data_IF_953831090217
#
_entry.id   IF_953831090217
#
_cell.length_a   1.000
_cell.length_b   1.000
_cell.length_c   1.000
_cell.angle_alpha   90.00
_cell.angle_beta   90.00
_cell.angle_gamma   90.00
#
_symmetry.space_group_name_H-M   'P 1'
#
loop_
_entity.id
_entity.type
_entity.pdbx_description
1 polymer ?
#
# COMPACT_ATOMS: atom_id res chain seq x y z
N UNK A 1 -11.76 2.80 -28.39
CA UNK A 1 -13.02 1.76 -27.90
C UNK A 1 -13.30 1.74 -26.95
N UNK A 2 -14.41 3.08 -26.04
CA UNK A 2 -14.97 3.08 -24.91
C UNK A 2 -16.10 2.11 -24.80
N UNK A 3 -16.44 1.52 -23.68
CA UNK A 3 -16.88 0.26 -22.98
C UNK A 3 -18.30 1.02 -23.26
N UNK A 4 -19.36 1.05 -24.42
CA UNK A 4 -20.88 1.28 -24.01
C UNK A 4 -21.44 0.40 -22.97
N UNK A 5 -21.59 0.85 -21.79
CA UNK A 5 -22.34 0.51 -20.83
C UNK A 5 -23.63 0.05 -21.25
N UNK A 6 -24.13 -1.19 -21.17
CA UNK A 6 -25.62 -1.77 -21.37
C UNK A 6 -26.66 -0.80 -20.22
N UNK A 7 -27.28 -0.19 -20.88
CA UNK A 7 -28.91 0.53 -20.39
C UNK A 7 -29.21 -0.59 -19.63
N UNK A 8 -29.46 -0.37 -18.25
CA UNK A 8 -30.13 -1.32 -17.25
C UNK A 8 -28.94 -1.78 -16.59
N UNK A 9 -28.07 -1.67 -15.94
CA UNK A 9 -27.11 -2.44 -15.20
C UNK A 9 -27.50 -1.62 -13.75
N UNK A 10 -27.63 -1.69 -12.80
CA UNK A 10 -27.60 -1.36 -11.46
C UNK A 10 -26.06 -0.52 -11.16
N UNK A 11 -25.84 1.00 -11.68
CA UNK A 11 -24.94 1.62 -11.35
C UNK A 11 -23.87 1.77 -10.17
N UNK A 12 -23.22 0.41 -10.38
CA UNK A 12 -22.50 0.58 -9.08
C UNK A 12 -21.46 1.51 -8.77
N UNK A 13 -21.08 1.53 -7.64
CA UNK A 13 -20.32 2.76 -6.72
C UNK A 13 -19.03 2.97 -7.73
N UNK A 14 -18.06 1.69 -8.25
CA UNK A 14 -17.20 1.78 -8.88
C UNK A 14 -16.86 2.25 -9.99
N UNK A 15 -18.38 2.39 -10.74
CA UNK A 15 -17.99 3.23 -11.58
C UNK A 15 -17.85 4.98 -11.54
N UNK A 16 -17.92 5.17 -10.66
CA UNK A 16 -17.34 6.26 -10.11
C UNK A 16 -15.26 6.56 -10.18
N UNK A 17 -15.30 5.26 -10.20
CA UNK A 17 -13.98 5.13 -10.09
C UNK A 17 -12.94 5.11 -11.59
N UNK A 18 -14.36 4.98 -12.49
CA UNK A 18 -13.99 5.00 -13.52
C UNK A 18 -14.43 6.42 -14.16
N UNK A 19 -12.56 7.14 -14.83
CA UNK A 19 -12.58 8.18 -14.91
C UNK A 19 -12.16 8.50 -16.57
N UNK A 20 -12.52 8.30 -17.60
CA UNK A 20 -12.36 7.99 -18.56
C UNK A 20 -11.24 8.88 -19.27
N UNK A 21 -10.61 9.96 -18.47
CA UNK A 21 -9.46 10.65 -18.72
C UNK A 21 -8.32 10.24 -18.47
N UNK A 22 -8.30 9.04 -17.78
CA UNK A 22 -7.18 8.55 -16.96
C UNK A 22 -7.06 7.13 -17.07
N UNK A 23 -5.59 6.46 -17.18
CA UNK A 23 -5.96 4.82 -17.85
C UNK A 23 -6.30 4.06 -16.13
N UNK A 24 -7.42 3.64 -17.03
CA UNK A 24 -8.29 2.37 -15.50
C UNK A 24 -7.98 1.11 -16.42
N UNK A 25 -6.84 0.42 -15.72
CA UNK A 25 -6.02 -0.96 -15.93
C UNK A 25 -7.08 -2.22 -15.85
N UNK A 26 -7.62 -2.79 -16.97
CA UNK A 26 -8.16 -4.18 -17.05
C UNK A 26 -6.98 -5.32 -16.55
N UNK A 27 -7.28 -6.63 -16.27
CA UNK A 27 -6.33 -7.55 -15.97
C UNK A 27 -4.93 -7.89 -16.85
N UNK A 28 -5.26 -7.52 -18.25
CA UNK A 28 -4.16 -7.28 -18.66
C UNK A 28 -3.32 -6.20 -18.56
N UNK A 29 -3.81 -4.64 -18.04
CA UNK A 29 -2.88 -3.83 -17.60
C UNK A 29 -2.73 -4.00 -16.25
N UNK A 30 -3.18 -4.63 -15.75
CA UNK A 30 -2.53 -4.88 -13.93
C UNK A 30 -1.50 -5.85 -13.98
N UNK A 31 -1.24 -6.69 -14.81
CA UNK A 31 -0.30 -7.41 -15.32
C UNK A 31 1.10 -6.54 -16.17
N UNK A 32 0.49 -5.60 -17.15
CA UNK A 32 1.25 -5.03 -17.44
C UNK A 32 2.37 -3.78 -16.84
N UNK A 33 1.59 -3.64 -15.64
CA UNK A 33 1.69 -2.41 -14.45
C UNK A 33 3.25 -3.24 -13.79
N UNK A 34 2.75 -4.36 -13.22
CA UNK A 34 3.71 -5.75 -12.68
C UNK A 34 4.94 -5.92 -13.43
N UNK A 35 5.03 -6.17 -14.99
CA UNK A 35 5.92 -5.85 -15.66
C UNK A 35 6.90 -5.12 -15.93
N UNK A 36 6.06 -3.69 -16.16
CA UNK A 36 6.73 -2.63 -16.07
C UNK A 36 7.41 -1.79 -14.55
N UNK A 37 6.85 -2.52 -13.39
CA UNK A 37 7.67 -2.37 -12.13
C UNK A 37 9.03 -3.16 -12.32
N UNK A 38 8.96 -4.53 -12.57
CA UNK A 38 9.82 -5.72 -12.36
C UNK A 38 10.76 -4.86 -13.13
N UNK A 39 10.80 -4.79 -14.65
CA UNK A 39 11.82 -3.83 -15.34
C UNK A 39 12.35 -2.82 -15.18
N UNK A 40 11.83 -1.60 -14.38
CA UNK A 40 11.93 -0.70 -13.57
C UNK A 40 13.31 -1.22 -12.61
N UNK A 41 12.68 -2.23 -11.57
CA UNK A 41 14.08 -2.26 -10.50
C UNK A 41 15.08 -3.29 -11.23
N UNK A 42 14.54 -3.55 -12.25
CA UNK A 42 15.73 -4.42 -13.46
C UNK A 42 16.83 -2.99 -13.28
N UNK A 43 16.06 -1.99 -14.12
CA UNK A 43 16.91 -0.76 -14.87
C UNK A 43 18.13 -0.11 -13.58
N UNK A 44 17.11 -0.39 -12.30
CA UNK A 44 17.41 0.83 -11.43
C UNK A 44 18.66 0.05 -10.52
N UNK A 45 18.72 -1.46 -10.42
CA UNK A 45 20.09 -2.49 -10.08
C UNK A 45 20.97 -2.19 -10.79
N UNK A 46 21.09 -2.39 -12.17
CA UNK A 46 21.75 -2.19 -13.46
C UNK A 46 22.57 -0.96 -13.00
N UNK A 47 21.92 0.24 -12.99
CA UNK A 47 22.13 1.58 -12.84
C UNK A 47 23.41 1.43 -11.29
N UNK A 48 22.63 0.89 -10.66
CA UNK A 48 23.28 0.79 -9.28
C UNK A 48 24.90 0.27 -9.36
N UNK A 49 24.77 -1.22 -10.17
CA UNK A 49 25.81 -1.36 -10.31
C UNK A 49 26.80 -0.93 -11.36
N UNK A 50 26.37 -0.30 -12.25
CA UNK A 50 27.61 1.08 -13.02
C UNK A 50 28.03 1.73 -12.07
N UNK A 51 27.17 2.15 -11.15
CA UNK A 51 27.81 3.67 -10.18
C UNK A 51 28.73 2.79 -9.33
N UNK A 52 28.74 1.88 -8.48
CA UNK A 52 29.46 0.93 -8.33
C UNK A 52 30.78 0.50 -8.63
N UNK A 53 31.02 1.01 -9.79
CA UNK A 53 32.56 1.15 -10.31
C UNK A 53 32.93 2.62 -10.09
N UNK A 54 32.38 3.62 -9.60
CA UNK A 54 32.96 5.00 -9.70
C UNK A 54 32.79 5.22 -8.30
N UNK A 55 31.77 5.04 -7.24
CA UNK A 55 31.10 5.41 -6.02
C UNK A 55 31.58 4.76 -5.11
N UNK A 56 31.89 5.04 -3.60
CA UNK A 56 32.64 4.67 -2.83
C UNK A 56 31.76 3.56 -2.75
N UNK A 57 31.75 2.30 -1.89
CA UNK A 57 30.80 1.24 -1.45
C UNK A 57 29.69 1.59 -0.50
N UNK A 58 30.49 2.50 0.69
CA UNK A 58 29.59 3.29 1.78
C UNK A 58 28.78 3.87 1.24
N UNK A 59 28.78 4.81 0.32
CA UNK A 59 27.97 5.68 -0.13
C UNK A 59 27.03 5.20 -1.31
N UNK A 60 26.89 3.36 -1.75
CA UNK A 60 26.06 2.74 -2.53
C UNK A 60 25.34 2.23 -1.52
N UNK A 61 25.28 1.83 -0.30
CA UNK A 61 25.02 1.12 0.60
C UNK A 61 23.94 2.23 1.08
N UNK A 62 24.52 3.23 1.40
CA UNK A 62 23.61 4.43 2.32
C UNK A 62 22.81 4.88 1.37
N UNK A 63 22.77 5.18 -0.01
CA UNK A 63 21.89 6.38 -0.33
C UNK A 63 21.18 5.19 -2.21
N UNK A 64 21.65 4.12 -2.18
CA UNK A 64 21.31 3.21 -3.70
C UNK A 64 20.19 3.46 -3.87
N UNK A 65 19.32 2.86 -2.78
CA UNK A 65 17.77 2.79 -2.71
C UNK A 65 16.98 4.21 -2.78
N UNK A 66 17.32 5.35 -2.37
CA UNK A 66 16.75 6.75 -2.52
C UNK A 66 16.50 6.61 -4.08
N UNK A 67 17.64 6.12 -4.94
CA UNK A 67 17.10 6.32 -6.43
C UNK A 67 16.53 5.64 -7.02
N UNK A 68 17.10 4.16 -6.82
CA UNK A 68 16.35 2.84 -7.50
C UNK A 68 14.77 2.69 -7.01
N UNK A 69 15.10 3.31 -6.03
CA UNK A 69 13.08 3.27 -5.71
C UNK A 69 12.23 4.02 -6.22
N UNK A 70 12.32 5.16 -6.32
CA UNK A 70 11.62 6.03 -7.58
C UNK A 70 11.61 5.29 -8.75
N UNK A 71 12.77 5.19 -9.45
CA UNK A 71 12.98 4.61 -10.47
C UNK A 71 11.99 3.59 -11.07
N UNK A 72 11.95 2.22 -9.80
CA UNK A 72 11.26 1.23 -10.37
C UNK A 72 9.48 1.84 -10.20
N UNK A 73 9.27 2.64 -9.95
CA UNK A 73 8.29 3.15 -10.90
C UNK A 73 7.66 4.01 -11.51
N UNK A 74 9.41 4.76 -12.05
CA UNK A 74 9.02 5.04 -13.43
C UNK A 74 8.28 4.65 -14.69
N UNK A 75 8.64 3.33 -15.06
CA UNK A 75 8.34 3.06 -16.26
C UNK A 75 6.53 2.36 -15.58
N UNK A 76 5.97 2.04 -14.65
CA UNK A 76 4.55 1.56 -14.77
C UNK A 76 4.14 3.22 -14.56
N UNK A 77 4.60 4.30 -14.38
CA UNK A 77 4.01 5.49 -14.17
C UNK A 77 3.46 6.12 -15.79
N UNK A 78 4.74 6.23 -16.82
CA UNK A 78 4.98 6.19 -17.98
C UNK A 78 4.23 5.73 -18.52
N UNK A 79 3.71 4.13 -18.22
CA UNK A 79 3.37 3.66 -19.03
C UNK A 79 1.61 3.40 -18.74
N UNK A 80 1.23 4.31 -17.53
CA UNK A 80 -0.12 4.07 -17.26
C UNK A 80 -0.52 5.72 -17.72
N UNK A 81 0.61 6.74 -17.86
CA UNK A 81 0.58 8.03 -18.40
C UNK A 81 0.07 7.78 -19.68
N UNK A 82 0.93 6.92 -21.05
CA UNK A 82 1.03 7.05 -22.28
C UNK A 82 -0.75 6.53 -22.61
N UNK A 83 -1.20 5.74 -21.66
CA UNK A 83 -2.46 5.31 -22.03
C UNK A 83 -3.29 6.49 -21.59
N UNK A 84 -3.36 7.15 -20.89
CA UNK A 84 -4.58 8.30 -20.26
C UNK A 84 -4.57 9.46 -21.54
N UNK A 85 -5.22 10.14 -21.43
CA UNK A 85 -5.13 11.14 -21.84
C UNK A 85 -5.09 12.40 -21.58
N UNK A 86 -4.51 12.78 -20.15
CA UNK A 86 -4.07 13.36 -19.89
C UNK A 86 -2.68 12.84 -19.58
N UNK A 87 -1.44 13.74 -19.80
CA UNK A 87 -0.21 13.40 -20.03
C UNK A 87 0.33 13.99 -17.81
N UNK A 88 0.01 13.00 -17.39
CA UNK A 88 0.34 13.30 -16.00
C UNK A 88 0.73 12.09 -15.40
N UNK A 89 2.31 12.05 -14.39
CA UNK A 89 2.86 10.98 -13.97
C UNK A 89 1.76 10.56 -12.97
N UNK A 90 1.58 11.51 -11.95
CA UNK A 90 1.29 11.05 -10.77
C UNK A 90 -0.39 11.15 -10.46
N UNK A 91 -0.69 12.22 -11.54
CA UNK A 91 -3.01 11.89 -11.68
C UNK A 91 -2.87 10.72 -11.89
N UNK A 92 -4.11 10.35 -11.08
CA UNK A 92 -4.95 9.20 -11.49
C UNK A 92 -6.42 9.01 -11.89
N UNK A 93 -6.38 10.38 -11.87
CA UNK A 93 -7.91 10.68 -12.29
C UNK A 93 -8.83 10.62 -11.64
N UNK A 94 -8.53 9.98 -10.28
CA UNK A 94 -9.29 11.06 -8.75
C UNK A 94 -8.78 11.85 -7.97
N UNK A 95 -9.11 13.03 -8.35
CA UNK A 95 -8.89 14.35 -7.61
C UNK A 95 -8.65 13.76 -5.76
N UNK A 96 -7.88 13.75 -5.59
CA UNK A 96 -6.99 13.45 -3.85
C UNK A 96 -7.80 14.40 -3.37
N UNK A 97 -8.25 15.13 -3.51
CA UNK A 97 -9.44 16.28 -3.01
C UNK A 97 -10.98 15.70 -2.98
N UNK A 98 -11.26 14.44 -3.88
CA UNK A 98 -12.78 14.03 -4.18
C UNK A 98 -13.16 13.03 -2.70
N UNK A 99 -12.22 12.81 -1.84
CA UNK A 99 -12.48 12.05 -0.48
C UNK A 99 -13.65 12.35 0.41
N UNK A 100 -14.71 11.27 0.10
CA UNK A 100 -15.77 11.43 0.74
C UNK A 100 -15.56 10.82 2.17
N UNK A 101 -16.16 11.78 3.38
CA UNK A 101 -15.87 11.17 4.49
C UNK A 101 -17.90 10.83 5.23
N UNK A 102 -19.06 11.13 4.36
CA UNK A 102 -20.10 11.06 5.20
C UNK A 102 -20.52 12.37 6.12
N UNK A 103 -21.16 12.13 7.01
CA UNK A 103 -21.24 12.72 8.44
C UNK A 103 -20.19 13.19 8.53
N UNK A 104 -18.82 12.17 8.82
CA UNK A 104 -18.09 12.72 9.51
C UNK A 104 -17.06 13.97 9.03
N UNK A 105 -16.43 14.62 10.04
CA UNK A 105 -15.36 15.90 9.82
C UNK A 105 -13.58 15.45 9.10
N UNK A 106 -13.47 15.61 8.46
CA UNK A 106 -11.71 14.90 8.46
C UNK A 106 -10.83 14.86 9.44
N UNK A 107 -10.79 15.70 10.16
CA UNK A 107 -9.95 15.09 11.39
C UNK A 107 -10.60 14.52 12.27
N UNK A 108 -11.94 13.53 12.11
CA UNK A 108 -12.39 12.45 12.82
C UNK A 108 -11.60 10.96 11.87
N UNK A 109 -11.62 11.20 11.02
CA UNK A 109 -11.34 10.14 9.58
C UNK A 109 -10.06 10.03 10.14
N UNK A 110 -9.00 10.86 10.35
CA UNK A 110 -7.69 11.40 10.08
C UNK A 110 -7.55 10.56 11.32
N UNK A 111 -7.94 10.59 12.93
CA UNK A 111 -7.48 10.79 14.18
C UNK A 111 -8.20 8.83 13.91
N UNK A 112 -9.14 8.19 13.23
CA UNK A 112 -9.93 6.96 13.42
C UNK A 112 -8.91 6.44 12.71
N UNK A 113 -8.15 6.37 11.09
CA UNK A 113 -7.15 6.41 10.57
C UNK A 113 -6.15 5.78 11.25
N UNK A 114 -5.82 6.58 12.04
CA UNK A 114 -3.95 6.73 12.97
C UNK A 114 -4.50 5.43 13.88
N UNK A 115 -5.69 5.83 14.61
CA UNK A 115 -6.19 4.92 15.81
C UNK A 115 -6.19 3.19 15.10
N UNK A 116 -6.62 2.92 14.15
CA UNK A 116 -6.95 1.73 12.89
C UNK A 116 -5.72 1.40 12.71
N UNK A 117 -5.09 1.86 12.29
CA UNK A 117 -3.32 1.67 12.20
C UNK A 117 -2.78 1.29 13.19
N UNK A 118 -2.39 1.71 14.12
CA UNK A 118 -1.75 1.06 15.67
C UNK A 118 -2.52 0.40 16.31
N UNK A 119 -3.82 -0.18 15.92
CA UNK A 119 -4.64 -1.12 16.09
C UNK A 119 -4.20 -2.40 15.40
N UNK A 120 -4.17 -2.30 14.01
CA UNK A 120 -3.75 -3.12 13.07
C UNK A 120 -2.34 -3.54 13.55
N UNK A 121 -1.52 -2.58 13.58
CA UNK A 121 0.18 -3.15 14.11
C UNK A 121 0.06 -3.90 15.25
N UNK A 122 -0.51 -3.67 16.35
CA UNK A 122 -0.67 -4.25 17.29
C UNK A 122 -1.26 -5.47 17.46
N UNK A 123 -2.61 -5.84 17.11
CA UNK A 123 -3.93 -6.52 17.27
C UNK A 123 -3.18 -7.82 16.27
N UNK A 124 -2.74 -7.48 15.20
CA UNK A 124 -1.91 -8.59 14.26
C UNK A 124 -0.47 -8.89 14.52
N UNK A 125 0.39 -8.72 15.84
CA UNK A 125 1.15 -8.79 16.08
C UNK A 125 1.60 -10.32 15.78
N UNK A 126 0.68 -10.91 16.70
CA UNK A 126 0.59 -12.32 16.93
C UNK A 126 0.98 -13.39 15.77
N UNK A 127 -0.57 -12.80 14.56
CA UNK A 127 0.01 -13.52 13.53
C UNK A 127 1.42 -13.20 12.58
N UNK A 128 1.85 -12.12 12.93
CA UNK A 128 3.31 -11.75 12.06
C UNK A 128 4.36 -12.97 12.44
N UNK A 129 4.16 -12.79 13.62
CA UNK A 129 4.80 -13.75 15.13
C UNK A 129 4.95 -15.44 14.87
N UNK A 130 3.41 -16.09 14.47
CA UNK A 130 3.40 -17.00 14.39
C UNK A 130 4.00 -17.29 12.37
N UNK A 131 3.27 -17.06 11.83
CA UNK A 131 3.73 -16.61 9.98
C UNK A 131 5.35 -17.19 10.20
N UNK A 132 6.27 -16.11 11.21
CA UNK A 132 7.65 -16.76 11.09
C UNK A 132 7.91 -17.95 11.84
N UNK A 133 7.71 -18.29 13.31
CA UNK A 133 7.81 -19.10 13.50
C UNK A 133 7.71 -20.57 12.91
N UNK A 134 6.38 -21.04 12.45
CA UNK A 134 5.89 -21.49 11.47
C UNK A 134 6.94 -21.87 10.15
N UNK A 135 7.18 -20.63 9.16
CA UNK A 135 7.81 -20.85 8.28
C UNK A 135 9.76 -20.48 8.18
N UNK A 136 10.31 -20.46 9.21
CA UNK A 136 11.52 -20.72 9.42
C UNK A 136 11.89 -21.97 11.11
N UNK A 137 10.38 -22.87 10.89
CA UNK A 137 10.76 -24.28 11.62
C UNK A 137 12.19 -25.07 10.76
N UNK A 138 11.95 -24.64 9.40
CA UNK A 138 12.68 -25.31 8.40
C UNK A 138 14.18 -25.11 8.18
N UNK A 139 15.34 -25.52 8.87
CA UNK A 139 16.47 -24.59 8.61
C UNK A 139 16.47 -24.26 7.09
N UNK A 140 16.24 -24.71 6.44
CA UNK A 140 16.44 -24.74 4.50
C UNK A 140 16.18 -22.73 4.97
N UNK A 141 14.45 -22.52 4.95
CA UNK A 141 13.63 -21.33 5.20
C UNK A 141 14.48 -20.51 6.19
N UNK A 142 15.15 -21.03 7.83
CA UNK A 142 15.86 -19.95 8.56
C UNK A 142 16.49 -19.54 7.21
N UNK A 143 17.74 -20.07 7.41
CA UNK A 143 19.03 -19.59 6.46
C UNK A 143 18.74 -18.74 4.91
N UNK A 144 17.53 -18.89 4.18
CA UNK A 144 17.28 -17.74 3.24
C UNK A 144 16.72 -16.81 4.01
N UNK A 145 15.94 -16.63 4.77
CA UNK A 145 15.30 -15.40 5.65
C UNK A 145 16.41 -14.45 6.25
N UNK A 146 17.63 -15.42 7.07
CA UNK A 146 18.72 -14.64 7.42
C UNK A 146 19.26 -13.98 6.36
N UNK A 147 19.37 -14.64 5.14
CA UNK A 147 20.44 -14.03 3.99
C UNK A 147 19.48 -13.08 3.47
N UNK A 148 18.37 -13.58 3.25
CA UNK A 148 17.64 -12.16 2.69
C UNK A 148 17.42 -10.81 3.62
N UNK A 149 17.11 -10.68 5.12
CA UNK A 149 17.50 -9.87 6.17
C UNK A 149 18.70 -9.35 6.19
N UNK A 150 19.74 -10.14 6.28
CA UNK A 150 21.10 -9.65 5.83
C UNK A 150 21.50 -8.54 4.60
N UNK A 151 20.69 -8.99 3.26
CA UNK A 151 20.81 -8.43 1.83
C UNK A 151 19.68 -6.81 2.51
N UNK A 152 18.76 -7.25 2.67
CA UNK A 152 17.97 -6.25 3.12
C UNK A 152 18.49 -5.15 4.29
N UNK A 153 18.79 -5.35 5.10
CA UNK A 153 19.76 -4.46 6.31
C UNK A 153 21.00 -3.64 5.28
N UNK A 154 21.62 -3.96 4.25
CA UNK A 154 22.65 -3.26 3.56
C UNK A 154 21.74 -2.52 2.77
N UNK A 155 20.86 -3.02 2.26
CA UNK A 155 20.20 -2.07 1.25
C UNK A 155 19.60 -0.95 1.72
N UNK A 156 18.77 -0.80 3.24
CA UNK A 156 18.46 -0.26 3.86
C UNK A 156 19.02 0.72 5.27
N UNK A 157 20.44 0.13 5.44
CA UNK A 157 21.14 0.70 6.49
C UNK A 157 21.54 2.09 6.08
N UNK A 158 21.57 2.65 5.66
CA UNK A 158 22.10 4.19 5.69
C UNK A 158 22.13 4.75 6.72
N UNK A 159 21.87 5.82 6.63
CA UNK A 159 21.47 7.14 7.85
C UNK A 159 20.41 7.06 7.68
N UNK A 160 19.57 7.48 9.40
CA UNK A 160 18.42 7.72 9.14
C UNK A 160 17.35 8.46 8.72
N UNK A 161 17.75 9.47 7.87
CA UNK A 161 16.45 10.22 6.98
C UNK A 161 17.03 9.69 5.67
N UNK A 162 17.90 8.76 5.36
CA UNK A 162 17.75 7.61 4.00
C UNK A 162 16.88 7.25 4.01
N UNK A 163 16.47 6.04 5.53
CA UNK A 163 15.36 4.74 5.62
C UNK A 163 14.34 5.81 6.05
N UNK A 164 14.26 6.90 6.64
CA UNK A 164 12.74 7.51 6.84
C UNK A 164 12.17 7.87 5.40
N UNK A 165 13.54 8.49 4.39
CA UNK A 165 12.59 9.14 3.04
C UNK A 165 12.33 7.95 2.45
N UNK A 166 12.84 6.62 2.01
CA UNK A 166 12.45 6.04 1.85
C UNK A 166 11.02 5.17 2.36
N UNK A 167 11.21 4.88 3.40
CA UNK A 167 10.65 3.79 3.90
C UNK A 167 9.06 4.15 4.32
N UNK A 168 8.84 5.36 4.97
CA UNK A 168 7.97 6.16 5.46
C UNK A 168 7.48 7.56 4.15
N UNK A 169 8.05 7.54 3.46
CA UNK A 169 7.34 8.89 2.48
C UNK A 169 7.64 8.17 1.07
N UNK A 170 8.52 7.59 0.19
CA UNK A 170 8.59 7.19 -0.49
C UNK A 170 7.58 5.51 -0.86
N UNK A 171 7.73 5.11 0.13
CA UNK A 171 7.12 3.82 -0.16
C UNK A 171 5.36 4.32 -0.18
N UNK A 172 5.05 4.34 0.18
CA UNK A 172 3.17 5.20 0.77
C UNK A 172 2.94 6.08 -0.64
N UNK A 173 4.08 6.68 -1.02
CA UNK A 173 3.75 7.58 -2.59
C UNK A 173 3.10 6.76 -3.71
N UNK A 174 4.74 5.84 -3.57
CA UNK A 174 4.62 4.79 -5.05
C UNK A 174 3.54 3.90 -4.89
N UNK A 175 3.64 3.30 -3.69
CA UNK A 175 3.03 2.07 -3.56
C UNK A 175 1.81 2.27 -3.32
N UNK A 176 0.98 2.99 -2.89
CA UNK A 176 -0.31 3.12 -2.81
C UNK A 176 -0.51 4.08 -4.44
N UNK A 177 -0.04 4.74 -4.85
CA UNK A 177 -0.16 5.02 -5.99
C UNK A 177 -0.30 3.70 -7.41
N UNK A 178 0.36 3.20 -7.24
CA UNK A 178 0.49 1.49 -7.93
C UNK A 178 -0.58 0.80 -7.39
N UNK A 179 -0.91 0.53 -6.46
CA UNK A 179 -1.63 -0.65 -5.98
C UNK A 179 -3.00 0.06 -5.47
N UNK A 180 -3.19 1.62 -5.44
CA UNK A 180 -4.63 1.28 -4.76
C UNK A 180 -5.11 2.40 -5.83
N UNK A 181 -4.55 3.56 -6.55
CA UNK A 181 -4.57 4.67 -7.27
C UNK A 181 -4.86 4.15 -8.79
N UNK A 182 -4.07 2.42 -9.43
CA UNK A 182 -4.21 2.10 -10.39
C UNK A 182 -4.67 0.88 -10.09
N UNK A 183 -4.28 -0.09 -9.50
CA UNK A 183 -4.58 -1.61 -9.70
C UNK A 183 -6.13 -1.48 -9.19
N UNK A 184 -5.93 -1.12 -7.71
CA UNK A 184 -7.59 -1.29 -7.23
C UNK A 184 -8.64 -0.36 -7.93
N UNK A 185 -8.70 0.89 -8.31
CA UNK A 185 -9.60 1.31 -9.05
C UNK A 185 -9.77 0.85 -10.37
N UNK A 186 -8.68 0.03 -10.75
CA UNK A 186 -9.34 -0.63 -12.32
C UNK A 186 -9.95 -1.86 -12.27
N UNK A 187 -9.74 -2.63 -10.93
CA UNK A 187 -10.31 -3.60 -10.63
C UNK A 187 -12.04 -3.54 -10.09
N UNK A 188 -12.18 -2.74 -9.46
CA UNK A 188 -13.31 -1.76 -8.85
C UNK A 188 -13.95 -1.35 -10.31
N UNK A 189 -13.70 -1.20 -11.38
CA UNK A 189 -14.98 -1.47 -12.35
C UNK A 189 -15.24 -2.39 -13.03
N UNK A 190 -14.72 -3.63 -12.39
CA UNK A 190 -14.67 -4.54 -13.55
C UNK A 190 -15.71 -6.01 -12.15
N UNK A 191 -15.07 -6.40 -11.27
CA UNK A 191 -15.36 -6.96 -10.55
C UNK A 191 -16.20 -6.78 -9.02
N UNK A 192 -16.75 -7.34 -7.90
CA UNK A 192 -16.77 -7.20 -6.98
C UNK A 192 -15.71 -6.68 -5.39
N UNK A 193 -16.65 -5.69 -5.05
CA UNK A 193 -15.09 -4.79 -4.37
C UNK A 193 -14.64 -5.79 -3.63
N UNK A 194 -15.14 -6.26 -2.81
CA UNK A 194 -14.17 -7.48 -1.98
C UNK A 194 -13.05 -8.12 -2.63
N UNK A 195 -13.50 -8.65 -3.97
CA UNK A 195 -12.79 -9.24 -4.91
C UNK A 195 -11.38 -8.51 -5.32
N UNK A 196 -11.77 -6.79 -5.37
CA UNK A 196 -10.73 -6.05 -5.95
C UNK A 196 -10.09 -5.70 -4.87
N UNK A 197 -10.44 -6.26 -3.83
CA UNK A 197 -9.64 -5.35 -2.03
C UNK A 197 -8.77 -6.30 -2.28
N UNK A 198 -9.41 -8.17 -2.15
CA UNK A 198 -8.43 -8.95 -2.26
C UNK A 198 -7.35 -9.08 -2.65
N UNK A 199 -7.27 -8.79 -4.32
CA UNK A 199 -6.69 -8.90 -5.32
C UNK A 199 -5.47 -7.60 -5.52
N UNK A 200 -6.32 -6.50 -4.90
CA UNK A 200 -5.12 -5.38 -5.06
C UNK A 200 -4.37 -5.78 -3.51
N UNK A 201 -4.67 -6.42 -2.96
CA UNK A 201 -4.09 -6.58 -1.30
C UNK A 201 -2.75 -8.19 -1.86
N UNK A 202 -2.92 -8.91 -2.58
CA UNK A 202 -2.25 -9.65 -2.68
C UNK A 202 -1.14 -9.02 -4.07
N UNK A 203 -1.20 -8.14 -4.81
CA UNK A 203 -0.59 -7.54 -5.65
C UNK A 203 0.61 -6.60 -5.06
N UNK A 204 -0.16 -5.75 -3.73
CA UNK A 204 1.12 -5.59 -2.60
C UNK A 204 1.96 -6.41 -2.12
N UNK A 205 1.28 -7.49 -1.64
CA UNK A 205 2.36 -8.44 -1.11
C UNK A 205 3.05 -8.99 -1.84
N UNK A 206 2.67 -9.42 -2.88
CA UNK A 206 3.81 -9.52 -4.39
C UNK A 206 4.98 -8.59 -4.61
N UNK A 207 4.53 -7.26 -4.95
CA UNK A 207 5.94 -6.68 -5.28
C UNK A 207 6.65 -6.44 -3.96
N UNK A 208 6.73 -6.99 -3.01
CA UNK A 208 7.42 -6.83 -1.48
C UNK A 208 8.36 -7.93 -1.72
N UNK A 209 8.53 -8.62 -2.67
CA UNK A 209 9.33 -10.09 -2.87
C UNK A 209 9.75 -10.31 -1.85
N UNK A 210 9.06 -10.42 -0.41
CA UNK A 210 9.74 -11.41 0.62
C UNK A 210 8.47 -11.60 1.22
N UNK A 211 8.66 -13.30 1.36
CA UNK A 211 7.47 -14.32 1.77
C UNK A 211 7.14 -13.88 3.29
N UNK A 212 8.02 -13.53 3.94
CA UNK A 212 7.50 -13.20 5.52
C UNK A 212 6.93 -12.20 5.74
N UNK A 213 7.26 -10.98 4.95
CA UNK A 213 6.63 -9.37 4.96
C UNK A 213 5.19 -10.05 4.17
N UNK A 214 4.76 -10.68 3.43
CA UNK A 214 3.82 -11.06 2.60
C UNK A 214 2.49 -10.98 3.40
N UNK A 215 2.80 -11.83 4.53
CA UNK A 215 1.78 -11.44 5.37
C UNK A 215 0.79 -10.39 6.17
N UNK A 216 1.67 -9.57 6.44
CA UNK A 216 1.75 -8.48 6.57
C UNK A 216 1.19 -7.26 5.92
N UNK A 217 2.67 -7.32 4.91
CA UNK A 217 1.42 -6.60 3.63
C UNK A 217 0.09 -6.88 2.58
N UNK A 218 0.23 -8.43 2.76
CA UNK A 218 -1.46 -8.55 2.84
C UNK A 218 -2.54 -7.89 3.47
N UNK A 219 -2.12 -8.10 5.01
CA UNK A 219 -3.26 -7.94 5.75
C UNK A 219 -3.94 -6.57 5.91
N UNK A 220 -2.47 -5.38 5.82
CA UNK A 220 -2.77 -3.91 6.15
C UNK A 220 -3.31 -3.51 4.52
N UNK A 221 -2.49 -4.32 3.27
CA UNK A 221 -3.84 -4.14 2.02
C UNK A 221 -4.54 -4.40 1.84
N UNK A 222 -5.27 -5.35 2.55
CA UNK A 222 -7.15 -5.38 2.78
C UNK A 222 -7.27 -4.00 3.79
N UNK A 223 -7.06 -3.77 4.49
CA UNK A 223 -7.42 -2.31 5.24
C UNK A 223 -7.26 -1.01 4.34
N UNK A 224 -6.29 -1.03 3.99
CA UNK A 224 -6.14 -0.06 2.94
C UNK A 224 -6.82 0.46 1.86
N UNK A 225 -7.10 -1.14 1.54
CA UNK A 225 -8.12 -1.23 0.51
C UNK A 225 -9.61 -1.10 0.30
N UNK A 226 -9.50 -1.43 1.23
CA UNK A 226 -10.95 -1.35 2.24
C UNK A 226 -11.20 0.15 2.49
N UNK A 227 -10.23 1.04 3.05
CA UNK A 227 -10.39 2.72 3.59
C UNK A 227 -10.38 3.28 2.24
N UNK A 228 -9.64 2.99 1.24
CA UNK A 228 -9.67 3.31 -0.16
C UNK A 228 -11.59 3.36 -0.86
N UNK A 229 -11.82 2.01 -0.74
CA UNK A 229 -13.20 1.84 -1.38
C UNK A 229 -14.13 2.63 -0.62
N UNK A 230 -13.96 2.81 0.77
CA UNK A 230 -15.48 3.68 1.22
C UNK A 230 -14.61 5.22 1.09
N UNK A 231 -13.74 5.44 0.65
CA UNK A 231 -14.16 6.91 1.18
C UNK A 231 -13.22 7.58 -0.10
N UNK A 232 -12.51 6.61 -1.31
CA UNK A 232 -12.01 7.56 -2.39
C UNK A 232 -10.61 7.98 -1.99
N UNK A 233 -10.06 8.06 -1.16
CA UNK A 233 -9.34 8.96 -0.12
C UNK A 233 -7.90 7.77 -0.86
N UNK A 234 -6.78 8.46 -1.73
CA UNK A 234 -5.87 7.73 -1.65
C UNK A 234 -4.66 8.28 -0.87
N UNK A 235 -4.86 9.91 -0.02
CA UNK A 235 -3.91 10.24 1.20
C UNK A 235 -4.42 9.62 2.68
N UNK A 236 -5.06 9.02 2.84
CA UNK A 236 -5.84 7.87 3.81
C UNK A 236 -4.75 6.63 3.35
N UNK A 237 -5.15 6.13 2.56
CA UNK A 237 -4.41 5.33 2.32
C UNK A 237 -2.73 5.37 2.24
N UNK A 238 -2.22 6.06 2.02
CA UNK A 238 -0.78 6.83 2.16
C UNK A 238 -0.62 7.62 3.51
N UNK A 239 -1.61 7.64 4.34
CA UNK A 239 -1.37 7.89 5.89
C UNK A 239 -1.06 6.70 6.41
N UNK A 240 -2.28 5.88 6.14
CA UNK A 240 -2.01 4.41 6.58
C UNK A 240 -0.56 3.80 6.93
N UNK A 241 -0.17 3.80 5.53
CA UNK A 241 1.19 3.35 5.06
C UNK A 241 2.44 4.09 5.62
N UNK A 242 2.09 5.52 5.83
CA UNK A 242 3.13 6.07 6.70
C UNK A 242 3.08 6.05 7.94
N UNK A 243 1.81 5.55 8.70
CA UNK A 243 1.94 5.79 10.31
C UNK A 243 2.67 4.17 10.14
N UNK A 244 2.00 3.12 9.88
CA UNK A 244 3.03 1.84 9.94
C UNK A 244 4.35 1.84 9.64
N UNK A 245 4.58 2.58 8.47
CA UNK A 245 6.27 2.13 8.16
C UNK A 245 6.76 3.49 9.25
N UNK A 246 6.47 4.54 9.32
CA UNK A 246 7.35 5.45 9.74
C UNK A 246 7.34 5.06 11.13
N UNK A 247 6.62 4.42 12.01
CA UNK A 247 6.53 3.97 13.24
C UNK A 247 7.56 2.87 13.48
N UNK A 248 7.71 1.70 12.31
CA UNK A 248 9.15 0.95 11.85
C UNK A 248 10.21 1.42 12.34
N UNK A 249 10.44 2.61 11.67
CA UNK A 249 11.70 3.01 11.17
C UNK A 249 12.04 4.25 12.29
N UNK A 250 11.03 4.70 13.23
CA UNK A 250 11.42 5.42 14.58
C UNK A 250 11.99 4.70 15.32
N UNK A 251 10.95 3.73 15.70
CA UNK A 251 11.47 2.22 16.10
C UNK A 251 12.35 1.97 16.41
N UNK A 252 13.03 1.67 15.31
CA UNK A 252 14.48 0.52 15.24
C UNK A 252 15.67 1.67 15.34
N UNK A 253 15.51 3.16 15.82
CA UNK A 253 16.70 4.05 16.25
C UNK A 253 17.00 3.94 17.74
N UNK A 254 15.04 3.06 19.13
CA UNK A 254 15.50 3.05 19.93
C UNK A 254 16.37 1.64 20.16
N UNK A 255 17.47 2.23 21.05
CA UNK A 255 18.71 0.57 21.11
C UNK A 255 18.05 -0.41 21.82
N UNK A 256 17.37 -0.40 22.35
CA UNK A 256 16.60 -1.21 23.11
C UNK A 256 15.61 -2.49 22.05
N UNK A 257 15.07 -1.43 21.31
CA UNK A 257 13.99 -1.94 20.06
C UNK A 257 13.95 -2.42 18.53
N UNK A 258 15.66 -2.01 18.53
CA UNK A 258 16.19 -2.70 17.14
C UNK A 258 16.49 -2.90 16.39
N UNK A 259 16.65 -4.42 17.28
CA UNK A 259 16.41 -6.09 16.69
C UNK A 259 15.09 -6.94 17.76
N UNK A 260 14.31 -5.65 17.79
CA UNK A 260 12.41 -6.26 18.33
C UNK A 260 11.77 -6.21 17.10
N UNK A 261 11.52 -7.25 16.79
CA UNK A 261 10.60 -7.81 15.42
C UNK A 261 9.17 -7.97 15.80
N UNK A 262 8.83 -8.95 16.94
CA UNK A 262 7.59 -8.93 17.40
C UNK A 262 7.51 -8.74 19.17
N UNK A 263 6.71 -7.80 19.35
CA UNK A 263 6.19 -7.50 21.03
C UNK A 263 5.66 -8.43 21.74
N UNK A 264 5.86 -9.56 21.14
CA UNK A 264 5.70 -10.67 22.27
C UNK A 264 7.17 -11.22 22.77
N UNK A 265 8.05 -10.50 22.19
CA UNK A 265 9.56 -10.87 22.33
C UNK A 265 9.91 -10.14 24.13
N UNK A 266 9.37 -8.98 24.20
CA UNK A 266 10.00 -8.07 25.16
C UNK A 266 8.62 -7.39 26.18
N UNK A 267 7.71 -7.54 25.95
CA UNK A 267 6.53 -7.61 26.95
C UNK A 267 5.98 -8.53 27.56
N UNK A 268 5.86 -8.35 28.94
CA UNK A 268 5.44 -8.99 29.86
C UNK A 268 4.09 -9.84 29.28
N UNK A 269 3.59 -11.15 29.36
CA UNK A 269 2.63 -11.93 28.78
C UNK A 269 1.40 -11.24 28.97
N UNK A 270 0.89 -10.51 30.31
CA UNK A 270 -0.35 -10.04 30.75
C UNK A 270 -0.08 -8.57 29.88
N UNK A 271 1.10 -8.18 29.46
CA UNK A 271 0.52 -6.59 29.04
C UNK A 271 0.41 -6.90 27.72
N UNK A 272 0.82 -8.34 27.06
CA UNK A 272 0.77 -8.31 25.65
C UNK A 272 -0.52 -8.52 24.98
N UNK A 273 -1.40 -9.58 26.07
CA UNK A 273 -2.48 -9.94 25.98
C UNK A 273 -3.23 -8.65 26.05
N UNK A 274 -3.00 -7.98 26.94
CA UNK A 274 -4.37 -6.63 26.96
C UNK A 274 -4.15 -5.70 25.50
N UNK A 275 -2.60 -5.46 25.51
CA UNK A 275 -1.97 -4.64 24.23
C UNK A 275 -2.76 -5.04 23.03
N UNK A 276 -2.49 -6.51 22.68
CA UNK A 276 -3.21 -7.64 21.51
C UNK A 276 -4.58 -6.86 21.55
N UNK A 277 -5.01 -7.25 22.46
CA UNK A 277 -6.68 -7.22 22.39
C UNK A 277 -6.85 -5.98 22.57
N UNK A 278 -6.72 -4.86 23.19
CA UNK A 278 -6.82 -3.56 22.93
C UNK A 278 -6.89 -2.99 21.28
N UNK A 279 -5.71 -3.61 20.33
CA UNK A 279 -5.63 -3.40 19.50
C UNK A 279 -6.41 -3.98 18.45
N UNK A 280 -6.89 -4.99 18.72
CA UNK A 280 -7.75 -5.98 17.84
C UNK A 280 -9.39 -4.75 17.80
N UNK A 281 -9.58 -4.69 19.29
CA UNK A 281 -10.80 -3.53 19.71
C UNK A 281 -10.40 -2.30 18.81
N UNK A 282 -9.52 -1.75 18.58
CA UNK A 282 -9.39 -0.80 18.09
C UNK A 282 -9.04 -0.81 16.41
N UNK A 283 -8.64 -1.69 16.07
CA UNK A 283 -8.37 -1.97 14.34
C UNK A 283 -10.04 -2.44 14.08
N UNK A 284 -11.12 -3.54 14.50
CA UNK A 284 -12.89 -3.77 14.60
C UNK A 284 -13.53 -2.39 14.40
N UNK A 285 -13.19 -1.59 15.15
CA UNK A 285 -13.58 -0.17 15.67
C UNK A 285 -13.24 0.88 14.45
N UNK A 286 -11.98 0.80 14.37
CA UNK A 286 -11.88 1.34 13.01
C UNK A 286 -12.50 1.10 11.13
N UNK A 287 -12.49 -0.58 11.10
CA UNK A 287 -12.99 -1.08 10.16
C UNK A 287 -14.66 -0.47 10.34
N UNK A 288 -15.42 -0.15 11.26
CA UNK A 288 -16.62 -0.27 11.73
C UNK A 288 -16.94 1.19 11.54
N UNK A 289 -16.44 1.88 11.54
CA UNK A 289 -17.01 3.30 12.02
C UNK A 289 -16.37 3.68 10.16
N UNK A 290 -15.85 3.21 9.44
CA UNK A 290 -15.34 3.26 7.99
C UNK A 290 -16.58 2.63 7.50
N UNK A 291 -17.24 1.84 7.49
CA UNK A 291 -18.77 1.05 7.36
C UNK A 291 -19.94 2.18 7.31
N UNK A 292 -19.72 3.29 8.19
CA UNK A 292 -20.81 4.25 7.89
C UNK A 292 -20.71 5.62 7.36
N UNK A 293 -19.77 5.44 7.13
CA UNK A 293 -19.01 6.50 5.40
C UNK A 293 -19.90 5.76 4.57
N UNK A 294 -21.35 6.21 4.10
CA UNK A 294 -21.90 5.87 2.68
C UNK A 294 -20.94 6.03 1.64
N UNK A 295 -21.42 5.43 0.69
CA UNK A 295 -20.87 5.38 -0.53
C UNK A 295 -21.73 6.17 -1.45
N UNK A 296 -20.56 6.80 -2.19
CA UNK A 296 -20.98 8.11 -2.73
C UNK A 296 -22.61 8.01 -3.61
N UNK A 297 -22.98 6.89 -3.99
CA UNK A 297 -24.21 6.51 -4.76
C UNK A 297 -25.37 6.07 -3.66
N UNK A 298 -25.17 6.16 -2.11
CA UNK A 298 -26.03 6.49 -1.30
C UNK A 298 -26.26 7.43 -0.57
N UNK A 299 -25.57 8.61 -1.33
CA UNK A 299 -25.67 10.15 -0.17
C UNK A 299 -26.83 10.61 -0.96
N UNK A 300 -27.90 10.01 -1.84
CA UNK A 300 -29.31 10.64 -2.57
C UNK A 300 -29.06 10.60 -3.81
N UNK A 301 -30.20 10.96 -4.50
CA UNK A 301 -29.95 11.33 -5.80
C UNK A 301 -29.72 11.74 -6.37
N UNK A 302 -28.24 11.50 -6.64
CA UNK A 302 -27.53 12.34 -7.73
C UNK A 302 -28.58 12.06 -8.69
N UNK A 303 -28.63 13.37 -9.11
CA UNK A 303 -29.11 14.05 -10.44
C UNK A 303 -28.79 12.70 -11.29
N UNK A 304 -29.22 12.09 -12.17
CA UNK A 304 -29.03 11.25 -12.60
C UNK A 304 -28.01 12.01 -14.06
N UNK A 305 -26.62 12.42 -13.84
CA UNK A 305 -26.00 12.84 -14.72
C UNK A 305 -26.19 11.73 -15.90
N UNK A 306 -27.11 11.95 -16.71
CA UNK A 306 -27.61 11.34 -17.88
C UNK A 306 -25.95 11.91 -18.61
N UNK A 307 -25.49 11.24 -18.42
CA UNK A 307 -24.35 11.16 -19.53
C UNK A 307 -24.99 10.71 -21.06
N UNK A 308 -25.72 11.71 -21.76
CA UNK A 308 -26.00 12.47 -22.43
C UNK A 308 -24.53 11.83 -23.57
N UNK A 309 -24.12 11.16 -23.66
CA UNK A 309 -23.27 10.58 -24.51
C UNK A 309 -24.08 11.16 -25.91
N UNK A 310 -23.59 12.20 -26.71
CA UNK A 310 -23.50 12.70 -27.91
C UNK A 310 -22.61 11.81 -28.85
#
# INVERSE_FOLDING_TARGET
MVPVFKKGRNVRNYDLYANHAWYVPGWKGVFALLGWFLLGNLLGSLLVMIFGLFVPQEVIEAYSMLVVYPLSFLPPMVYAASKSQRNSLFETGYKLNSAHFGPFKASQVVLVTIVLTFGYMVGTDYLNYLNFKVTTTNSFMKQFYDTLMEALSKMTGGPFWSSFLLTAIFAPVFEEWLCRGMVLRGLLTRMKPAWAIVVSALFFALIHMNPWQALNAFGIGLVMGYVYYKTGSLWLTMLIHFVNNGTAVVLSQIPSLQDVEYWIDILPKETYVVASVVGVIALVGGVWFFTRIPLEQERGNIDTVTLEIE
#
